data_IF_264341259971
#
_entry.id   IF_264341259971
#
_cell.length_a   1.000
_cell.length_b   1.000
_cell.length_c   1.000
_cell.angle_alpha   90.00
_cell.angle_beta   90.00
_cell.angle_gamma   90.00
#
_symmetry.space_group_name_H-M   'P 1'
#
loop_
_entity.id
_entity.type
_entity.pdbx_description
1 polymer ?
#
# COMPACT_ATOMS: atom_id res chain seq x y z
N UNK A 1 1.75 -16.95 -8.15
CA UNK A 1 1.45 -15.37 -9.01
C UNK A 1 1.41 -14.64 -7.73
N UNK A 2 3.40 -14.27 -7.44
CA UNK A 2 3.96 -13.50 -6.47
C UNK A 2 3.00 -12.44 -5.39
N UNK A 3 3.07 -13.36 -4.47
CA UNK A 3 2.42 -12.33 -3.22
C UNK A 3 3.14 -12.03 -2.34
N UNK A 4 3.06 -10.96 -2.00
CA UNK A 4 3.53 -10.01 -0.75
C UNK A 4 3.14 -9.96 0.28
N UNK A 5 3.94 -9.99 1.13
CA UNK A 5 3.42 -10.08 2.86
C UNK A 5 4.05 -8.81 3.86
N UNK A 6 2.60 -7.94 4.18
CA UNK A 6 3.50 -6.62 4.87
C UNK A 6 3.06 -7.30 6.34
N UNK A 7 3.49 -7.07 7.76
CA UNK A 7 3.01 -6.53 8.97
C UNK A 7 2.87 -5.34 8.61
N UNK A 8 1.65 -4.78 9.33
CA UNK A 8 1.01 -3.55 9.78
C UNK A 8 1.37 -2.88 11.13
N UNK A 9 1.67 -1.62 11.18
CA UNK A 9 1.31 -0.72 12.58
C UNK A 9 0.58 0.56 11.99
N UNK A 10 -0.86 0.47 12.59
CA UNK A 10 -1.60 1.08 12.52
C UNK A 10 -1.71 2.46 13.66
N UNK A 11 -1.77 3.37 13.16
CA UNK A 11 -1.48 4.51 14.21
C UNK A 11 -2.57 5.87 14.02
N UNK A 12 -3.67 6.32 15.17
CA UNK A 12 -4.81 7.30 15.10
C UNK A 12 -4.03 8.04 15.88
N UNK A 13 -5.01 9.34 15.20
CA UNK A 13 -4.83 10.52 16.07
C UNK A 13 -4.95 10.79 16.86
N UNK A 14 -6.02 10.00 17.65
CA UNK A 14 -6.02 9.70 19.38
C UNK A 14 -4.96 8.98 20.25
N UNK A 15 -3.90 8.37 19.61
CA UNK A 15 -2.75 7.70 20.55
C UNK A 15 -3.39 6.10 20.42
N UNK A 16 -4.07 5.25 19.76
CA UNK A 16 -4.26 4.04 19.39
C UNK A 16 -3.23 3.54 18.70
N UNK A 17 -2.54 2.42 18.98
CA UNK A 17 -2.27 1.84 17.84
C UNK A 17 -2.59 0.24 17.83
N UNK A 18 -2.36 -0.01 16.59
CA UNK A 18 -3.05 -1.64 16.17
C UNK A 18 -2.33 -2.32 15.02
N UNK A 19 -2.47 -3.73 15.36
CA UNK A 19 -1.09 -4.31 14.30
C UNK A 19 -2.35 -5.48 13.63
N UNK A 20 -1.82 -5.62 12.36
CA UNK A 20 -2.26 -6.41 11.45
C UNK A 20 -1.26 -6.90 10.46
N UNK A 21 -1.83 -7.70 9.28
CA UNK A 21 -1.47 -8.09 8.37
C UNK A 21 -2.05 -7.47 6.63
N UNK A 22 -1.22 -7.79 5.88
CA UNK A 22 -2.05 -7.01 4.15
C UNK A 22 -1.31 -7.76 3.35
N UNK A 23 -1.33 -8.91 2.86
CA UNK A 23 -1.32 -9.51 1.70
C UNK A 23 -1.94 -9.04 0.44
N UNK A 24 -0.72 -8.90 -0.77
CA UNK A 24 -1.07 -8.30 -1.68
C UNK A 24 -0.67 -9.50 -2.65
N UNK A 25 -1.25 -9.30 -3.67
CA UNK A 25 -1.32 -9.93 -4.83
C UNK A 25 -0.13 -9.18 -6.03
N UNK A 26 0.55 -8.94 -5.52
CA UNK A 26 1.95 -8.63 -5.84
C UNK A 26 3.35 -8.59 -5.40
N UNK A 27 4.56 -8.90 -6.20
CA UNK A 27 5.41 -8.48 -5.49
C UNK A 27 6.51 -7.14 -6.12
N UNK A 28 6.89 -5.94 -5.87
CA UNK A 28 7.58 -4.86 -6.70
C UNK A 28 9.02 -5.78 -6.82
N UNK A 29 8.95 -6.57 -6.59
CA UNK A 29 10.77 -7.57 -7.54
C UNK A 29 12.06 -6.60 -7.01
N UNK A 30 13.12 -6.70 -7.69
CA UNK A 30 13.92 -6.06 -7.23
C UNK A 30 13.90 -4.53 -8.17
N UNK A 31 12.53 -3.96 -8.41
CA UNK A 31 12.77 -2.30 -8.87
C UNK A 31 12.43 -1.58 -8.05
N UNK A 32 12.04 -1.53 -6.52
CA UNK A 32 12.47 -0.94 -5.14
C UNK A 32 13.66 -1.36 -4.71
N UNK A 33 14.51 -0.44 -3.80
CA UNK A 33 15.82 -0.65 -3.16
C UNK A 33 15.24 -1.22 -2.17
N UNK A 34 15.97 -2.35 -1.34
CA UNK A 34 15.35 -3.04 -0.23
C UNK A 34 15.75 -2.15 1.04
N UNK A 35 16.03 -1.06 0.95
CA UNK A 35 16.38 0.54 2.00
C UNK A 35 15.67 1.67 2.00
N UNK A 36 14.80 2.19 2.81
CA UNK A 36 14.34 3.19 2.98
C UNK A 36 15.60 4.44 2.93
N UNK A 37 15.35 5.45 1.96
CA UNK A 37 16.13 6.44 1.64
C UNK A 37 17.62 6.22 0.57
N UNK A 38 17.48 5.18 -0.38
CA UNK A 38 17.94 5.28 -1.51
C UNK A 38 17.35 5.27 -2.23
N UNK A 39 17.50 6.55 -3.25
CA UNK A 39 16.67 6.34 -4.52
C UNK A 39 16.54 5.29 -5.26
N UNK A 40 15.55 4.78 -6.25
CA UNK A 40 15.19 4.15 -6.94
C UNK A 40 16.12 4.06 -8.06
N UNK A 41 17.43 3.25 -8.98
CA UNK A 41 17.99 3.35 -9.47
C UNK A 41 17.89 3.70 -11.08
N UNK A 42 16.42 3.91 -11.10
CA UNK A 42 15.50 4.53 -12.27
C UNK A 42 15.39 5.80 -12.05
N UNK A 43 15.60 6.60 -10.73
CA UNK A 43 15.53 8.13 -10.58
C UNK A 43 16.99 8.48 -10.66
N UNK A 44 18.26 7.67 -10.75
CA UNK A 44 19.53 8.17 -10.89
C UNK A 44 19.32 8.05 -12.51
N UNK A 45 19.15 6.79 -13.03
CA UNK A 45 19.27 6.81 -14.81
C UNK A 45 18.41 7.85 -15.50
N UNK A 46 17.04 8.44 -14.70
CA UNK A 46 16.36 9.21 -15.19
C UNK A 46 17.03 10.79 -15.16
N UNK A 47 17.83 11.33 -14.11
CA UNK A 47 19.12 12.19 -13.83
C UNK A 47 20.10 12.42 -14.92
N UNK A 48 20.44 11.19 -15.50
CA UNK A 48 21.63 10.89 -16.31
C UNK A 48 21.03 11.29 -17.60
N UNK A 49 19.47 11.76 -17.51
CA UNK A 49 19.19 12.03 -19.29
C UNK A 49 18.87 13.46 -19.21
N UNK A 50 19.73 13.73 -20.13
CA UNK A 50 20.02 15.60 -19.80
C UNK A 50 18.55 16.40 -20.00
N UNK A 51 17.98 17.07 -19.24
CA UNK A 51 16.88 18.29 -19.25
C UNK A 51 16.78 18.62 -20.80
N UNK A 52 16.20 17.74 -21.49
CA UNK A 52 15.72 18.28 -22.88
C UNK A 52 14.62 18.00 -23.32
N UNK A 53 13.36 18.54 -23.12
CA UNK A 53 11.96 18.74 -23.40
C UNK A 53 11.05 17.96 -22.11
N UNK A 54 10.38 18.88 -21.75
CA UNK A 54 9.34 18.28 -20.83
C UNK A 54 8.58 17.15 -20.72
N UNK A 55 9.57 15.85 -19.97
CA UNK A 55 9.44 14.69 -20.12
C UNK A 55 7.95 14.51 -18.90
N UNK A 56 6.95 13.89 -20.27
CA UNK A 56 5.75 13.13 -19.39
C UNK A 56 5.97 12.22 -19.13
N UNK A 57 6.11 11.90 -17.86
CA UNK A 57 6.09 10.86 -16.87
C UNK A 57 4.14 9.67 -17.06
N UNK A 58 4.40 8.78 -17.84
CA UNK A 58 3.24 8.22 -18.70
C UNK A 58 3.20 7.64 -16.92
N UNK A 59 1.76 7.47 -16.26
CA UNK A 59 1.26 6.95 -15.11
C UNK A 59 0.50 6.02 -15.30
N UNK A 60 1.02 4.58 -15.39
CA UNK A 60 -0.06 3.38 -16.15
C UNK A 60 -0.97 2.91 -14.39
N UNK A 61 -2.27 2.62 -14.71
CA UNK A 61 -3.16 1.99 -13.40
C UNK A 61 -3.48 0.14 -14.10
N UNK A 62 -2.85 -0.35 -12.64
CA UNK A 62 -3.46 -1.45 -13.07
C UNK A 62 -4.24 -2.45 -11.79
N UNK A 63 -5.12 -3.29 -11.95
CA UNK A 63 -5.88 -4.16 -11.00
C UNK A 63 -4.64 -4.57 -10.02
N UNK A 64 -5.05 -4.08 -8.54
CA UNK A 64 -4.42 -5.05 -7.48
C UNK A 64 -5.60 -5.28 -6.67
N UNK A 65 -5.10 -6.56 -6.33
CA UNK A 65 -6.07 -7.35 -4.98
C UNK A 65 -4.89 -7.64 -4.25
N UNK A 66 -5.89 -8.27 -2.77
CA UNK A 66 -4.87 -8.59 -1.40
C UNK A 66 -6.20 -9.08 -0.27
N UNK A 67 -5.86 -8.98 0.97
CA UNK A 67 -6.15 -9.32 1.89
C UNK A 67 -5.75 -8.54 3.39
N UNK A 68 -6.58 -8.45 3.94
CA UNK A 68 -6.14 -7.27 5.28
C UNK A 68 -6.73 -8.05 6.43
N UNK A 69 -5.92 -8.39 7.28
CA UNK A 69 -6.46 -8.86 8.48
C UNK A 69 -5.90 -7.88 9.91
N UNK A 70 -6.95 -7.37 10.49
CA UNK A 70 -6.41 -6.25 12.07
C UNK A 70 -7.45 -6.79 12.69
N UNK A 71 -7.15 -7.39 13.42
CA UNK A 71 -7.75 -8.69 14.60
C UNK A 71 -8.82 -7.14 15.20
N UNK A 72 -8.43 -6.46 15.83
CA UNK A 72 -9.46 -4.76 16.64
C UNK A 72 -10.26 -4.71 15.43
N UNK A 73 -9.99 -4.12 14.47
CA UNK A 73 -10.92 -3.55 13.21
C UNK A 73 -11.52 -4.31 12.78
N UNK A 74 -11.24 -5.67 11.98
CA UNK A 74 -11.75 -6.45 10.98
C UNK A 74 -12.02 -7.37 11.72
N UNK A 75 -11.96 -8.03 12.83
CA UNK A 75 -12.36 -9.04 13.42
C UNK A 75 -11.02 -10.04 12.74
N UNK A 76 -11.20 -11.72 13.09
CA UNK A 76 -10.16 -12.40 13.28
C UNK A 76 -10.22 -13.22 11.59
N UNK A 77 -11.27 -13.22 11.41
CA UNK A 77 -11.21 -13.18 8.97
C UNK A 77 -10.45 -12.04 8.08
N UNK A 78 -9.94 -12.51 7.27
CA UNK A 78 -9.31 -11.92 6.46
C UNK A 78 -10.27 -11.26 5.81
N UNK A 79 -10.09 -9.22 5.32
CA UNK A 79 -10.94 -8.63 4.39
C UNK A 79 -10.87 -8.61 3.35
N UNK A 80 -11.12 -9.18 2.00
CA UNK A 80 -10.65 -8.98 0.80
C UNK A 80 -10.52 -7.41 0.85
N UNK A 81 -9.44 -7.06 -0.51
CA UNK A 81 -9.79 -5.96 -0.67
C UNK A 81 -9.38 -5.81 -2.12
N UNK A 82 -9.71 -4.98 -3.19
CA UNK A 82 -9.72 -5.08 -4.30
C UNK A 82 -9.21 -3.21 -4.58
N UNK A 83 -8.90 -2.98 -6.03
CA UNK A 83 -8.39 -1.26 -5.86
C UNK A 83 -7.73 -1.29 -7.33
N UNK A 84 -6.47 -0.41 -7.17
CA UNK A 84 -5.28 -0.07 -8.36
C UNK A 84 -4.10 0.13 -7.67
N UNK A 85 -3.14 -0.02 -8.40
CA UNK A 85 -1.77 -0.26 -8.30
C UNK A 85 -1.66 1.36 -9.49
N UNK A 86 -0.81 2.64 -8.89
CA UNK A 86 0.04 3.21 -10.00
C UNK A 86 1.34 3.33 -9.82
N UNK A 87 1.75 2.98 -11.41
CA UNK A 87 2.90 2.71 -11.61
C UNK A 87 3.22 3.77 -12.53
N UNK A 88 4.88 4.25 -13.05
CA UNK A 88 5.75 5.06 -13.59
C UNK A 88 6.98 4.80 -14.00
N UNK A 89 7.00 4.29 -15.43
CA UNK A 89 8.28 3.30 -15.94
C UNK A 89 8.48 1.99 -15.24
N UNK A 90 7.60 1.53 -14.90
CA UNK A 90 7.76 0.33 -14.06
C UNK A 90 7.96 0.12 -12.75
N UNK A 91 7.68 1.73 -12.35
CA UNK A 91 7.78 1.97 -10.30
C UNK A 91 7.03 1.88 -10.10
N UNK A 92 6.10 0.68 -8.79
CA UNK A 92 5.00 1.34 -8.31
C UNK A 92 5.49 2.33 -7.26
N UNK A 93 4.42 3.45 -7.50
CA UNK A 93 4.04 4.79 -6.63
C UNK A 93 3.41 4.41 -5.83
N UNK A 94 2.01 4.22 -5.85
CA UNK A 94 1.25 3.93 -4.65
C UNK A 94 0.20 3.27 -5.35
N UNK A 95 -1.00 2.87 -3.95
CA UNK A 95 -1.69 2.06 -4.26
C UNK A 95 -3.06 2.85 -3.69
N UNK A 96 -4.52 1.96 -4.02
CA UNK A 96 -5.56 2.19 -3.56
C UNK A 96 -6.49 1.00 -3.25
N UNK A 97 -6.97 0.42 -2.23
CA UNK A 97 -7.82 -0.89 -2.08
C UNK A 97 -8.49 -0.96 -1.10
N UNK A 98 -10.12 -1.30 -1.14
CA UNK A 98 -10.92 -1.02 -0.46
C UNK A 98 -11.58 -2.63 -0.95
N UNK A 99 -12.87 -2.90 0.48
CA UNK A 99 -13.70 -3.34 0.23
C UNK A 99 -15.00 -2.64 0.48
N UNK A 100 -16.22 -3.57 -0.17
CA UNK A 100 -17.79 -3.17 -0.06
C UNK A 100 -18.38 -3.68 1.27
N UNK A 101 -17.68 -4.90 2.18
CA UNK A 101 -18.28 -5.12 3.05
C UNK A 101 -18.26 -3.97 4.20
N UNK A 102 -18.96 -5.00 5.46
CA UNK A 102 -18.72 -4.64 7.25
C UNK A 102 -17.84 -5.22 7.82
N UNK A 103 -16.51 -4.74 8.78
CA UNK A 103 -16.48 -3.29 8.38
C UNK A 103 -16.34 -2.61 7.14
N UNK A 104 -16.12 -1.62 6.82
CA UNK A 104 -15.60 -1.05 5.03
C UNK A 104 -14.07 -0.42 5.71
N UNK A 105 -12.90 -0.70 4.72
CA UNK A 105 -12.04 -0.12 4.65
C UNK A 105 -11.60 0.82 3.46
N UNK A 106 -10.83 1.23 3.56
CA UNK A 106 -10.57 2.18 2.83
C UNK A 106 -8.93 2.33 2.99
N UNK A 107 -7.87 1.73 2.12
CA UNK A 107 -6.37 1.91 2.21
C UNK A 107 -5.88 2.09 0.84
N UNK A 108 -4.80 3.06 1.42
CA UNK A 108 -3.98 4.23 0.94
C UNK A 108 -2.42 4.08 0.81
N UNK A 109 -1.92 3.47 0.09
CA UNK A 109 -0.25 3.78 0.36
C UNK A 109 0.82 4.06 -1.10
N UNK A 110 1.67 4.48 -0.20
CA UNK A 110 2.83 4.69 -1.69
C UNK A 110 3.95 3.40 -1.15
N UNK A 111 4.88 3.19 -1.55
CA UNK A 111 5.94 1.96 -1.91
C UNK A 111 7.41 2.83 -1.65
N UNK A 112 7.71 2.77 -0.25
CA UNK A 112 8.88 3.45 0.30
C UNK A 112 9.98 2.95 0.18
N UNK A 113 10.32 1.83 0.36
CA UNK A 113 11.02 0.90 -0.48
C UNK A 113 10.41 -0.80 -0.89
N UNK A 114 11.03 -1.86 -1.02
CA UNK A 114 10.67 -3.30 -1.89
C UNK A 114 10.01 -3.21 0.01
N UNK A 115 10.60 -3.09 0.91
CA UNK A 115 10.50 -4.03 2.28
C UNK A 115 9.67 -3.08 3.08
N UNK A 116 9.03 -1.72 2.78
CA UNK A 116 8.36 -0.88 3.29
C UNK A 116 7.45 -0.13 2.93
N UNK A 117 5.85 0.02 3.03
CA UNK A 117 4.88 0.95 2.56
C UNK A 117 4.38 1.88 4.02
N UNK A 118 3.99 3.00 3.30
CA UNK A 118 3.58 3.93 3.91
C UNK A 118 2.26 4.61 3.65
N UNK A 119 1.49 4.71 4.42
CA UNK A 119 0.11 5.43 3.95
C UNK A 119 -1.18 5.68 4.86
N UNK A 120 -2.07 5.64 4.99
CA UNK A 120 -3.22 5.67 5.67
C UNK A 120 -4.37 4.92 5.66
N UNK A 121 -4.96 4.19 6.24
CA UNK A 121 -6.24 3.63 6.82
C UNK A 121 -7.40 4.17 6.91
N UNK A 122 -8.53 4.33 6.48
CA UNK A 122 -9.60 4.92 7.01
C UNK A 122 -10.59 3.66 6.93
N UNK A 123 -11.08 3.56 8.45
CA UNK A 123 -11.94 2.30 8.99
C UNK A 123 -13.17 2.79 9.12
N UNK A 124 -14.11 1.96 8.98
CA UNK A 124 -15.44 2.30 9.26
C UNK A 124 -16.17 1.20 9.59
N UNK A 125 -16.69 0.72 11.28
CA UNK A 125 -17.02 -0.29 11.92
C UNK A 125 -18.49 -0.48 11.56
N UNK A 126 -19.49 0.42 10.73
CA UNK A 126 -20.64 0.28 9.77
C UNK A 126 -20.40 -0.06 8.52
N UNK A 127 -21.89 0.42 7.90
CA UNK A 127 -22.13 0.61 6.16
C UNK A 127 -21.13 1.48 5.88
N UNK A 128 -20.66 1.75 4.42
CA UNK A 128 -20.06 2.62 4.22
C UNK A 128 -21.09 4.16 4.13
N UNK A 129 -20.71 4.98 4.56
CA UNK A 129 -21.12 6.40 4.75
C UNK A 129 -21.76 6.71 6.63
N UNK A 130 -21.50 5.57 7.58
CA UNK A 130 -22.05 5.96 8.82
C UNK A 130 -20.90 6.66 8.95
N UNK A 131 -21.58 7.73 10.21
CA UNK A 131 -20.91 8.94 10.60
C UNK A 131 -19.73 8.99 11.63
N UNK A 132 -19.69 7.65 11.66
CA UNK A 132 -18.07 7.39 12.82
C UNK A 132 -16.67 6.57 11.84
N UNK A 133 -15.85 7.47 10.94
CA UNK A 133 -14.79 7.17 10.56
C UNK A 133 -13.65 7.09 10.58
N UNK A 134 -12.04 6.23 11.12
CA UNK A 134 -11.41 6.33 12.15
C UNK A 134 -10.57 6.17 11.10
N UNK A 135 -9.64 7.86 10.22
CA UNK A 135 -8.21 7.36 10.23
C UNK A 135 -7.21 6.76 10.99
N UNK A 136 -6.04 6.31 10.51
CA UNK A 136 -5.17 5.59 10.83
C UNK A 136 -3.59 5.89 10.09
N UNK A 137 -3.01 6.39 10.44
CA UNK A 137 -1.77 6.52 9.97
C UNK A 137 -0.75 4.69 9.97
N UNK A 138 -0.60 4.57 8.35
CA UNK A 138 -0.09 2.96 8.27
C UNK A 138 1.74 2.94 7.92
N UNK A 139 2.07 2.41 8.72
CA UNK A 139 3.37 1.67 8.65
C UNK A 139 3.51 0.21 8.25
N UNK A 140 4.00 -0.08 7.15
CA UNK A 140 4.10 -2.03 6.73
C UNK A 140 5.32 -1.94 6.70
N UNK A 141 5.82 -3.44 7.06
CA UNK A 141 7.20 -3.68 6.73
C UNK A 141 6.74 -5.39 6.05
N UNK A 142 7.54 -5.33 5.17
CA UNK A 142 7.51 -7.12 4.05
C UNK A 142 7.81 -8.18 5.27
N UNK A 143 7.32 -9.14 5.27
CA UNK A 143 7.75 -10.44 6.00
C UNK A 143 7.99 -11.67 5.37
N UNK A 144 7.30 -11.96 4.44
CA UNK A 144 7.53 -12.69 3.52
C UNK A 144 7.24 -12.66 1.79
N UNK A 145 7.54 -13.65 1.08
CA UNK A 145 6.37 -13.47 -0.32
C UNK A 145 6.48 -14.66 -0.48
N UNK A 146 5.42 -15.25 -0.99
CA UNK A 146 4.75 -16.21 -1.94
C UNK A 146 4.72 -16.56 -3.48
N UNK A 147 4.94 -17.45 -3.76
CA UNK A 147 5.51 -17.75 -5.62
C UNK A 147 3.97 -18.78 -6.14
#
# INVERSE_FOLDING_TARGET
>A
MDESIYNLLLTSELGLSVFGTLRIDYDPGTVLPDSAGQPPAILEQLRSQAPSQAQYIEINEAPLAGTLTVPLLTGLAPVRLTGVIYSAVGFPLSAVLFNTGTPSVVLQFGFFSRVALVGGLLWQPGPPGTALTVPLSLLARQVGTLA
#
